data_IF_583102374564
#
_entry.id   IF_583102374564
#
_cell.length_a   1.000
_cell.length_b   1.000
_cell.length_c   1.000
_cell.angle_alpha   90.00
_cell.angle_beta   90.00
_cell.angle_gamma   90.00
#
_symmetry.space_group_name_H-M   'P 1'
#
loop_
_entity.id
_entity.type
_entity.pdbx_description
1 polymer ?
#
# COMPACT_ATOMS: atom_id res chain seq x y z
N UNK A 1 16.73 4.25 -16.28
CA UNK A 1 16.38 3.53 -15.14
C UNK A 1 14.81 4.42 -15.00
N UNK A 2 13.66 3.76 -14.59
CA UNK A 2 12.53 4.36 -14.41
C UNK A 2 12.73 4.78 -12.81
N UNK A 3 11.60 5.77 -12.51
CA UNK A 3 11.30 6.48 -11.28
C UNK A 3 10.89 5.34 -10.11
N UNK A 4 10.47 4.39 -9.92
CA UNK A 4 10.33 3.24 -9.31
C UNK A 4 11.35 2.63 -8.89
N UNK A 5 12.34 2.68 -10.11
CA UNK A 5 13.84 1.42 -9.80
C UNK A 5 15.11 2.67 -9.16
N UNK A 6 15.04 4.13 -9.52
CA UNK A 6 15.50 4.82 -8.71
C UNK A 6 15.15 4.92 -6.98
N UNK A 7 13.73 4.66 -7.08
CA UNK A 7 13.46 4.66 -5.52
C UNK A 7 13.55 3.13 -4.59
N UNK A 8 13.66 2.09 -5.32
CA UNK A 8 13.95 1.11 -4.72
C UNK A 8 15.47 0.39 -4.20
N UNK A 9 16.40 1.57 -5.08
CA UNK A 9 18.07 1.66 -4.77
C UNK A 9 17.45 2.45 -3.82
N UNK A 10 17.60 3.32 -3.09
CA UNK A 10 17.23 4.58 -2.53
C UNK A 10 17.11 3.28 -0.84
N UNK A 11 15.84 3.01 -1.45
CA UNK A 11 15.00 2.43 -0.14
C UNK A 11 15.79 0.79 0.20
N UNK A 12 16.93 -0.03 -0.83
CA UNK A 12 17.73 -0.57 -0.66
C UNK A 12 18.98 -0.39 0.27
N UNK A 13 19.57 1.23 -0.06
CA UNK A 13 20.73 1.89 0.21
C UNK A 13 20.73 1.71 2.22
N UNK A 14 19.04 1.96 2.43
CA UNK A 14 18.98 2.49 3.74
C UNK A 14 18.62 1.07 4.79
N UNK A 15 17.63 0.38 4.14
CA UNK A 15 17.24 -0.37 4.72
C UNK A 15 17.35 -1.84 4.16
N UNK A 16 18.50 -1.85 3.14
CA UNK A 16 19.21 -3.57 3.08
C UNK A 16 18.65 -4.13 1.83
N UNK A 17 18.96 -5.17 0.69
CA UNK A 17 18.35 -5.45 -0.66
C UNK A 17 17.86 -6.74 -0.04
N UNK A 18 17.11 -7.25 0.94
CA UNK A 18 16.59 -8.71 1.12
C UNK A 18 14.97 -8.40 0.92
N UNK A 19 14.38 -8.56 0.02
CA UNK A 19 13.09 -8.57 -0.06
C UNK A 19 11.84 -8.56 0.69
N UNK A 20 10.96 -7.84 0.82
CA UNK A 20 9.67 -7.66 2.23
C UNK A 20 9.40 -9.38 1.53
N UNK A 21 9.16 -9.90 2.69
CA UNK A 21 7.50 -11.10 2.44
C UNK A 21 6.27 -10.35 1.74
N UNK A 22 5.90 -9.31 2.81
CA UNK A 22 4.84 -8.30 2.79
C UNK A 22 4.93 -6.84 2.66
N UNK A 23 3.98 -6.56 1.52
CA UNK A 23 3.69 -5.14 1.68
C UNK A 23 2.71 -5.10 2.28
N UNK A 24 2.73 -3.91 2.89
CA UNK A 24 1.01 -3.35 3.94
C UNK A 24 1.06 -1.94 3.79
N UNK A 25 0.08 -1.71 3.28
CA UNK A 25 -0.67 -0.10 2.85
C UNK A 25 -1.85 0.13 4.33
N UNK A 26 -1.57 0.47 5.37
CA UNK A 26 -2.18 1.13 6.52
C UNK A 26 -3.42 1.90 6.01
N UNK A 27 -4.74 1.65 6.40
CA UNK A 27 -5.73 2.53 6.77
C UNK A 27 -5.81 3.41 8.10
N UNK A 28 -6.91 4.00 8.13
CA UNK A 28 -7.44 5.01 9.61
C UNK A 28 -7.20 3.98 10.70
N UNK A 29 -6.70 4.75 11.82
CA UNK A 29 -6.62 3.68 12.94
C UNK A 29 -5.47 2.28 13.47
N UNK A 30 -4.65 2.50 12.41
CA UNK A 30 -3.73 1.01 11.93
C UNK A 30 -2.42 1.76 12.06
N UNK A 31 -2.03 2.95 11.81
CA UNK A 31 -0.77 3.76 11.97
C UNK A 31 0.41 3.66 13.42
N UNK A 32 0.12 2.98 13.96
CA UNK A 32 0.29 2.34 15.39
C UNK A 32 1.78 0.88 14.21
N UNK A 33 1.15 0.69 14.06
CA UNK A 33 1.60 -0.62 12.97
C UNK A 33 3.01 -0.47 12.60
N UNK A 34 3.51 0.37 11.89
CA UNK A 34 4.05 1.43 11.45
C UNK A 34 5.62 1.49 12.29
N UNK A 35 5.06 1.80 13.75
CA UNK A 35 6.00 2.22 14.61
C UNK A 35 6.29 0.67 15.58
N UNK A 36 5.86 -0.62 14.74
CA UNK A 36 6.12 -1.69 16.03
C UNK A 36 7.10 -2.04 15.02
N UNK A 37 7.41 -1.97 13.56
CA UNK A 37 8.17 -2.32 12.75
C UNK A 37 9.56 -2.49 13.19
N UNK A 38 10.45 -3.52 13.61
CA UNK A 38 11.76 -3.23 13.98
C UNK A 38 12.99 -3.12 12.64
N UNK A 39 13.19 -1.84 12.42
CA UNK A 39 14.00 -1.41 11.04
C UNK A 39 14.21 0.16 10.98
N UNK A 40 13.96 0.57 9.77
CA UNK A 40 14.15 1.82 8.86
C UNK A 40 12.89 2.57 8.76
N UNK A 41 12.88 3.70 9.22
CA UNK A 41 11.64 4.72 8.50
C UNK A 41 12.17 5.69 7.69
N UNK A 42 11.49 5.29 6.36
CA UNK A 42 11.60 6.75 5.56
C UNK A 42 10.79 7.41 5.52
N UNK A 43 11.17 8.82 5.55
CA UNK A 43 9.89 9.81 5.07
C UNK A 43 9.59 9.68 3.71
N UNK A 44 8.52 9.62 3.31
CA UNK A 44 7.64 9.82 2.05
C UNK A 44 8.72 11.03 1.47
N UNK A 45 8.58 12.46 2.39
CA UNK A 45 9.62 13.80 1.44
C UNK A 45 11.00 13.05 0.94
N UNK A 46 11.39 12.02 1.14
CA UNK A 46 12.75 11.71 1.11
C UNK A 46 12.27 10.75 -0.55
N UNK A 47 11.46 10.28 -0.71
CA UNK A 47 11.20 9.41 -1.74
C UNK A 47 9.70 10.05 -2.79
N UNK A 48 10.62 10.86 -3.54
CA UNK A 48 10.07 11.41 -4.52
C UNK A 48 9.29 10.66 -5.48
N UNK A 49 7.82 11.30 -5.77
CA UNK A 49 6.86 10.95 -6.08
C UNK A 49 5.83 9.79 -5.42
N UNK A 50 6.33 9.39 -4.29
CA UNK A 50 5.16 8.81 -3.53
C UNK A 50 3.74 9.72 -3.47
N UNK A 51 2.70 9.51 -3.03
CA UNK A 51 1.66 10.02 -3.00
C UNK A 51 1.56 10.61 -1.50
N UNK A 52 1.46 12.10 -0.83
CA UNK A 52 1.72 13.05 0.12
C UNK A 52 0.51 12.25 0.68
N UNK A 53 0.32 11.94 2.35
CA UNK A 53 -0.76 11.63 3.06
C UNK A 53 -1.25 12.74 3.58
N UNK A 54 -2.29 13.52 2.43
CA UNK A 54 -3.38 14.84 3.18
C UNK A 54 -4.14 14.39 4.48
N UNK A 55 -4.87 13.15 5.18
CA UNK A 55 -5.59 12.91 5.91
C UNK A 55 -4.70 12.92 7.26
N UNK A 56 -5.81 13.22 8.44
CA UNK A 56 -5.26 13.46 9.80
C UNK A 56 -5.44 11.90 10.25
N UNK A 57 -4.60 11.32 10.80
CA UNK A 57 -3.84 10.02 11.35
C UNK A 57 -3.08 9.27 10.45
N UNK A 58 -2.73 10.04 9.33
CA UNK A 58 -1.88 9.07 8.64
C UNK A 58 -0.35 9.94 8.91
N UNK A 59 0.71 8.35 8.85
CA UNK A 59 1.70 9.01 9.33
C UNK A 59 2.62 8.55 7.64
N UNK A 60 3.27 10.12 6.96
CA UNK A 60 3.90 9.43 5.89
C UNK A 60 5.34 9.25 6.11
N UNK A 61 5.41 7.89 6.11
CA UNK A 61 6.76 7.13 6.38
C UNK A 61 6.22 5.76 5.84
N UNK A 62 7.38 5.39 4.82
CA UNK A 62 7.83 3.65 4.52
C UNK A 62 8.73 3.03 5.77
N UNK A 63 8.32 2.12 6.25
CA UNK A 63 8.54 1.14 7.26
C UNK A 63 9.26 0.05 6.52
N UNK A 64 10.87 -0.40 7.08
CA UNK A 64 10.98 -1.63 6.01
C UNK A 64 11.69 -2.21 7.19
N UNK A 65 11.65 -3.55 7.69
CA UNK A 65 12.16 -3.90 9.04
C UNK A 65 11.14 -5.70 9.07
N UNK A 66 11.72 -5.89 10.43
CA UNK A 66 10.91 -7.33 11.20
C UNK A 66 9.80 -6.81 11.49
N UNK A 67 8.71 -7.67 11.30
CA UNK A 67 7.73 -7.17 12.23
C UNK A 67 6.82 -8.64 12.40
N UNK A 68 6.98 -9.29 13.77
CA UNK A 68 6.73 -10.64 14.48
C UNK A 68 7.16 -11.98 13.49
N UNK A 69 8.66 -11.36 13.16
CA UNK A 69 9.35 -12.42 12.33
C UNK A 69 9.22 -12.77 10.35
N UNK A 70 8.69 -11.61 10.03
CA UNK A 70 8.54 -11.07 8.61
C UNK A 70 9.23 -10.25 8.15
N UNK A 71 9.68 -10.16 7.28
CA UNK A 71 10.36 -8.66 6.79
C UNK A 71 8.71 -7.98 5.76
N UNK A 72 8.87 -6.84 6.21
CA UNK A 72 7.37 -5.60 5.92
C UNK A 72 8.07 -4.29 5.36
N UNK A 73 7.56 -4.18 4.18
CA UNK A 73 7.67 -3.15 3.77
C UNK A 73 6.09 -2.37 3.80
N UNK A 74 6.10 -1.43 5.00
CA UNK A 74 4.80 -1.09 5.56
C UNK A 74 4.30 0.56 5.19
N UNK A 75 3.41 0.78 4.92
CA UNK A 75 2.92 2.39 3.98
C UNK A 75 2.17 2.73 5.38
N UNK A 76 2.65 3.82 6.13
CA UNK A 76 2.07 4.33 7.25
C UNK A 76 0.38 5.39 6.72
N UNK A 77 0.78 5.94 5.54
CA UNK A 77 -0.50 6.48 5.12
C UNK A 77 -0.79 6.48 3.67
N UNK A 78 -1.59 6.81 3.12
CA UNK A 78 -1.85 6.52 1.57
C UNK A 78 -2.78 7.74 1.06
N UNK A 79 -2.80 8.12 -0.53
CA UNK A 79 -3.48 9.02 -0.93
C UNK A 79 -4.65 8.18 -0.93
N UNK A 80 -5.79 9.27 -0.80
CA UNK A 80 -7.21 8.40 -1.48
C UNK A 80 -7.92 9.36 -2.61
N UNK A 81 -8.68 8.62 -3.68
CA UNK A 81 -8.86 9.40 -5.06
C UNK A 81 -10.00 10.50 -4.12
N UNK A 82 -10.54 10.74 -3.34
CA UNK A 82 -12.08 12.01 -3.46
C UNK A 82 -10.44 13.31 -2.70
N UNK A 83 -9.13 13.27 -2.48
CA UNK A 83 -8.28 13.97 -2.07
C UNK A 83 -7.60 14.69 -3.50
N UNK A 84 -7.56 14.04 -4.85
CA UNK A 84 -6.96 14.34 -5.87
C UNK A 84 -8.06 14.20 -7.09
N UNK A 85 -8.63 13.46 -6.68
CA UNK A 85 -9.68 12.89 -8.29
C UNK A 85 -8.97 11.26 -9.15
N UNK A 86 -7.44 11.11 -8.83
CA UNK A 86 -6.82 10.77 -9.76
C UNK A 86 -6.70 8.73 -9.13
N UNK A 87 -7.34 7.99 -9.56
CA UNK A 87 -7.53 6.25 -9.49
C UNK A 87 -6.28 5.64 -9.70
N UNK A 88 -5.14 6.47 -10.05
CA UNK A 88 -3.46 5.85 -9.70
C UNK A 88 -2.71 6.13 -8.79
N UNK A 89 -3.15 7.00 -8.20
CA UNK A 89 -2.56 7.87 -7.12
C UNK A 89 -1.76 7.07 -6.07
N UNK A 90 -1.89 5.67 -5.89
CA UNK A 90 -1.13 4.30 -5.24
C UNK A 90 -0.25 3.99 -6.53
N UNK A 91 -0.37 4.47 -7.07
CA UNK A 91 0.80 3.27 -8.44
C UNK A 91 2.25 3.37 -8.13
N UNK A 92 2.79 4.70 -8.07
CA UNK A 92 4.23 4.49 -7.63
C UNK A 92 4.39 3.80 -5.85
N UNK A 93 3.60 3.59 -5.35
CA UNK A 93 4.18 2.89 -4.04
C UNK A 93 3.73 1.44 -4.40
N UNK A 94 3.03 1.07 -5.48
CA UNK A 94 2.42 -0.41 -5.51
C UNK A 94 4.11 -0.67 -6.18
N UNK A 95 4.22 -0.09 -7.45
CA UNK A 95 5.41 0.24 -8.15
C UNK A 95 6.91 -0.03 -7.51
N UNK A 96 7.06 0.55 -6.68
CA UNK A 96 7.96 0.68 -5.12
C UNK A 96 8.16 -0.95 -4.86
N UNK A 97 7.05 -1.65 -4.38
CA UNK A 97 7.50 -2.79 -3.70
C UNK A 97 7.49 -3.77 -4.97
N UNK A 98 6.84 -3.68 -5.91
CA UNK A 98 7.12 -4.47 -6.97
C UNK A 98 8.94 -4.73 -7.48
N UNK A 99 9.08 -3.52 -7.84
CA UNK A 99 10.53 -3.29 -7.79
C UNK A 99 11.61 -3.79 -6.34
N UNK A 100 11.22 -3.91 -5.50
CA UNK A 100 12.04 -4.33 -3.93
C UNK A 100 11.58 -5.90 -4.02
N UNK A 101 10.78 -6.28 -4.82
CA UNK A 101 10.45 -7.97 -4.95
C UNK A 101 9.54 -7.82 -3.86
N UNK A 102 8.87 -7.50 -3.43
CA UNK A 102 7.51 -8.19 -2.80
C UNK A 102 6.05 -8.01 -3.71
N UNK A 103 6.23 -9.72 -3.51
CA UNK A 103 5.10 -10.29 -4.14
C UNK A 103 3.53 -10.21 -3.39
N UNK A 104 3.81 -9.86 -2.29
CA UNK A 104 2.09 -10.10 -1.46
C UNK A 104 1.91 -9.13 -0.87
N UNK A 105 0.87 -8.10 -1.04
CA UNK A 105 0.06 -7.16 -0.29
C UNK A 105 -1.24 -7.46 0.36
N UNK A 106 -0.86 -6.58 1.66
CA UNK A 106 -1.92 -6.53 2.29
C UNK A 106 -2.55 -5.15 2.47
N UNK A 107 -4.06 -5.14 1.99
CA UNK A 107 -4.49 -3.55 1.90
C UNK A 107 -5.48 -3.53 3.30
N UNK A 108 -5.68 -2.30 3.94
CA UNK A 108 -6.47 -2.07 4.99
C UNK A 108 -6.81 -1.24 5.05
N UNK A 109 -8.32 -1.04 5.36
CA UNK A 109 -9.41 0.47 5.59
C UNK A 109 -10.31 0.29 6.53
N UNK A 110 -10.86 1.47 6.95
CA UNK A 110 -11.96 1.32 7.94
C UNK A 110 -13.52 2.14 7.16
N UNK A 111 -13.90 0.61 7.93
CA UNK A 111 -15.53 0.32 7.62
C UNK A 111 -16.41 0.41 8.64
N UNK A 112 -17.60 1.19 8.23
CA UNK A 112 -19.10 1.33 8.96
C UNK A 112 -19.45 -0.49 8.79
N UNK A 113 -19.65 -1.31 10.04
CA UNK A 113 -20.16 -2.66 9.41
C UNK A 113 -21.98 -2.29 9.31
N UNK A 114 -22.52 -2.74 8.90
CA UNK A 114 -24.19 -2.95 8.58
C UNK A 114 -24.64 -4.10 8.99
N UNK A 115 -23.70 -4.94 9.75
CA UNK A 115 -23.61 -6.09 10.39
C UNK A 115 -23.70 -6.33 11.51
N UNK A 116 -24.84 -7.07 12.68
CA UNK A 116 -24.78 -7.16 13.93
C UNK A 116 -23.45 -8.03 14.60
N UNK A 117 -23.19 -9.15 14.10
CA UNK A 117 -22.52 -9.90 14.20
C UNK A 117 -21.30 -9.94 13.62
N UNK A 118 -20.77 -8.47 13.34
CA UNK A 118 -19.48 -8.20 13.07
C UNK A 118 -19.18 -6.69 13.80
N UNK A 119 -19.45 -6.32 14.96
CA UNK A 119 -19.34 -5.19 15.63
C UNK A 119 -18.42 -4.64 15.68
N UNK A 120 -18.23 -3.23 16.20
CA UNK A 120 -17.06 -1.82 16.36
C UNK A 120 -15.56 -2.64 16.67
N UNK A 121 -14.69 -2.74 16.17
CA UNK A 121 -13.23 -3.41 16.40
C UNK A 121 -12.78 -5.03 15.71
N UNK A 122 -14.10 -5.35 14.97
CA UNK A 122 -13.89 -6.34 14.38
C UNK A 122 -13.06 -6.57 13.26
N UNK A 123 -12.04 -7.73 12.62
CA UNK A 123 -11.58 -7.68 11.46
C UNK A 123 -12.54 -8.42 10.46
N UNK A 124 -12.55 -7.87 9.56
CA UNK A 124 -13.07 -8.80 8.15
C UNK A 124 -12.04 -8.76 6.78
N UNK A 125 -11.74 -10.13 6.53
CA UNK A 125 -11.43 -10.54 5.55
C UNK A 125 -11.83 -10.22 4.02
N UNK A 126 -11.77 -9.60 2.96
CA UNK A 126 -12.52 -9.14 1.89
C UNK A 126 -11.97 -10.54 1.26
N UNK A 127 -13.18 -11.53 0.44
CA UNK A 127 -12.94 -12.26 -0.58
C UNK A 127 -13.29 -11.82 -1.75
N UNK A 128 -13.99 -10.63 -1.93
CA UNK A 128 -14.55 -9.95 -2.71
C UNK A 128 -15.06 -8.37 -2.97
N UNK A 129 -15.36 -8.48 -3.66
CA UNK A 129 -15.75 -6.87 -4.03
C UNK A 129 -16.66 -6.16 -5.21
N UNK A 130 -17.47 -5.10 -4.90
CA UNK A 130 -18.59 -4.73 -5.83
C UNK A 130 -17.65 -3.24 -6.23
N UNK A 131 -17.15 -2.74 -7.75
CA UNK A 131 -16.76 -1.84 -7.90
C UNK A 131 -17.93 -0.66 -8.45
N UNK A 132 -18.48 -0.02 -7.65
CA UNK A 132 -19.18 1.39 -8.30
C UNK A 132 -18.56 2.56 -8.03
N UNK A 133 -17.35 2.46 -8.52
CA UNK A 133 -16.64 3.95 -8.22
C UNK A 133 -16.40 4.83 -9.62
N UNK A 134 -16.98 4.08 -10.49
CA UNK A 134 -16.99 4.43 -12.22
C UNK A 134 -15.42 5.02 -12.42
N UNK A 135 -14.50 4.48 -12.30
CA UNK A 135 -13.08 5.17 -12.34
C UNK A 135 -12.41 3.62 -12.51
N UNK A 136 -11.03 3.92 -13.11
CA UNK A 136 -10.14 2.80 -13.32
C UNK A 136 -8.58 3.29 -13.20
N UNK A 137 -7.73 2.92 -11.98
CA UNK A 137 -6.41 2.86 -12.47
C UNK A 137 -5.80 2.67 -13.50
N UNK A 138 -6.18 1.55 -14.58
CA UNK A 138 -5.57 1.38 -15.59
C UNK A 138 -6.26 2.61 -17.16
N UNK A 139 -7.09 2.95 -16.99
CA UNK A 139 -7.36 4.35 -17.60
C UNK A 139 -6.14 5.11 -18.17
N UNK A 140 -5.75 4.61 -19.77
CA UNK A 140 -4.76 5.77 -20.31
C UNK A 140 -3.48 4.80 -20.61
N UNK A 141 -3.68 3.01 -19.97
CA UNK A 141 -2.63 2.16 -20.78
C UNK A 141 -2.69 1.87 -22.05
N UNK A 142 -2.02 2.23 -22.45
CA UNK A 142 -1.54 1.71 -24.48
C UNK A 142 -1.38 0.35 -24.53
N UNK A 143 -0.78 -0.70 -23.71
CA UNK A 143 -0.22 -2.08 -24.20
C UNK A 143 -1.77 -2.88 -23.39
N UNK A 144 -1.10 -4.09 -23.66
CA UNK A 144 -1.93 -5.35 -22.66
C UNK A 144 -1.74 -5.27 -21.27
N UNK A 145 -1.06 -4.29 -20.06
CA UNK A 145 -1.51 -4.03 -19.41
C UNK A 145 -2.64 -3.92 -18.83
N UNK A 146 -3.33 -2.75 -19.82
CA UNK A 146 -4.61 -2.45 -19.31
C UNK A 146 -5.41 -3.89 -18.91
N UNK A 147 -5.37 -4.92 -19.28
CA UNK A 147 -6.16 -6.20 -19.08
C UNK A 147 -5.94 -6.86 -18.24
N UNK A 148 -6.16 -6.58 -16.93
CA UNK A 148 -5.99 -7.05 -15.60
C UNK A 148 -7.11 -8.02 -15.05
N UNK A 149 -7.16 -9.70 -15.61
CA UNK A 149 -8.27 -10.24 -14.54
C UNK A 149 -8.35 -10.06 -13.02
N UNK A 150 -9.53 -10.06 -12.86
CA UNK A 150 -9.39 -9.85 -11.42
C UNK A 150 -10.25 -10.48 -10.88
N UNK A 151 -10.70 -12.17 -11.61
CA UNK A 151 -10.96 -13.49 -11.11
C UNK A 151 -10.48 -14.25 -9.64
N UNK A 152 -8.80 -13.92 -9.48
CA UNK A 152 -7.88 -13.95 -8.65
C UNK A 152 -7.49 -13.21 -7.85
N UNK A 153 -8.51 -12.41 -7.77
CA UNK A 153 -6.98 -10.87 -7.22
C UNK A 153 -7.32 -10.77 -5.83
N UNK A 154 -8.41 -11.94 -5.09
CA UNK A 154 -8.13 -12.27 -3.85
C UNK A 154 -7.63 -13.58 -3.36
N UNK A 155 -6.57 -13.75 -2.05
CA UNK A 155 -6.22 -14.87 -1.87
C UNK A 155 -6.78 -15.64 -1.15
N UNK A 156 -7.47 -16.92 -2.01
CA UNK A 156 -8.35 -18.07 -1.05
C UNK A 156 -8.04 -18.01 0.35
#
# INVERSE_FOLDING_TARGET
MSKSGDLARLVRDRAGSAPPDYGLVLGSGLGHLGASVDGVAIPYADLEGLPHAGVSGHVPQLYIGDLEGRRVAVFGGRSHYYETGRADAMRPALELLHELGCDRLILTNAAGSLREDIPPGELMLLSDHIAFAGTNPLIGERDERRFVPLTDAHDP
#
